data_IF_422890005338
#
_entry.id   IF_422890005338
#
_cell.length_a   1.000
_cell.length_b   1.000
_cell.length_c   1.000
_cell.angle_alpha   90.00
_cell.angle_beta   90.00
_cell.angle_gamma   90.00
#
_symmetry.space_group_name_H-M   'P 1'
#
loop_
_entity.id
_entity.type
_entity.pdbx_description
1 polymer ?
#
# COMPACT_ATOMS: atom_id res chain seq x y z
N UNK A 1 -11.51 -14.68 10.53
CA UNK A 1 -11.58 -14.39 11.32
C UNK A 1 -10.61 -13.37 11.72
N UNK A 2 -9.70 -14.40 12.71
CA UNK A 2 -8.08 -14.38 12.76
C UNK A 2 -7.74 -13.08 12.39
N UNK A 3 -7.10 -13.40 10.89
CA UNK A 3 -6.46 -12.78 10.25
C UNK A 3 -6.80 -10.92 10.00
N UNK A 4 -8.19 -10.79 9.99
CA UNK A 4 -9.23 -9.53 10.53
C UNK A 4 -8.85 -8.96 11.79
N UNK A 5 -8.77 -9.37 12.72
CA UNK A 5 -8.57 -8.78 14.13
C UNK A 5 -6.88 -8.17 14.23
N UNK A 6 -5.53 -9.35 13.42
CA UNK A 6 -4.75 -8.95 13.60
C UNK A 6 -3.57 -7.52 12.96
N UNK A 7 -5.23 -7.84 11.77
CA UNK A 7 -4.63 -6.95 10.68
C UNK A 7 -5.26 -5.26 11.12
N UNK A 8 -6.43 -5.20 12.07
CA UNK A 8 -6.76 -4.37 12.99
C UNK A 8 -6.09 -3.29 14.15
N UNK A 9 -5.53 -4.99 14.69
CA UNK A 9 -4.42 -4.49 15.73
C UNK A 9 -3.04 -4.07 15.33
N UNK A 10 -2.60 -4.71 14.03
CA UNK A 10 -1.46 -4.09 13.52
C UNK A 10 -1.62 -2.29 13.18
N UNK A 11 -2.67 -2.17 12.33
CA UNK A 11 -3.08 -0.83 11.97
C UNK A 11 -2.92 0.19 13.37
N UNK A 12 -3.46 -0.37 14.27
CA UNK A 12 -3.89 0.61 15.92
C UNK A 12 -2.33 0.59 16.12
N UNK A 13 -1.50 -0.44 16.07
CA UNK A 13 0.18 -0.28 16.44
C UNK A 13 0.99 0.65 15.53
N UNK A 14 0.87 0.53 14.25
CA UNK A 14 1.37 1.36 13.05
C UNK A 14 1.33 3.30 13.86
N UNK A 15 -0.49 3.35 13.78
CA UNK A 15 -0.74 4.49 13.76
C UNK A 15 -0.62 5.38 15.67
N UNK A 16 0.03 4.40 16.74
CA UNK A 16 0.52 4.44 17.79
C UNK A 16 2.35 4.99 17.76
N UNK A 17 2.77 4.30 16.89
CA UNK A 17 4.17 4.20 17.02
C UNK A 17 4.95 5.70 16.59
N UNK A 18 4.33 6.65 16.77
CA UNK A 18 4.51 8.14 16.56
C UNK A 18 4.51 8.75 17.94
N UNK A 19 3.10 8.36 18.57
CA UNK A 19 2.30 9.11 19.88
C UNK A 19 3.07 8.30 20.92
N UNK A 20 3.53 6.72 21.03
CA UNK A 20 3.95 6.38 22.39
C UNK A 20 5.33 6.40 22.56
N UNK A 21 5.59 6.52 23.18
CA UNK A 21 7.19 5.95 24.18
C UNK A 21 7.75 4.54 22.92
N UNK A 22 8.79 4.27 23.47
CA UNK A 22 8.85 3.29 22.81
C UNK A 22 8.88 1.45 24.56
N UNK A 23 8.77 1.85 26.02
CA UNK A 23 8.21 1.13 26.19
C UNK A 23 6.62 1.13 26.17
N UNK A 24 5.87 2.43 25.98
CA UNK A 24 4.37 2.23 26.19
C UNK A 24 3.94 1.26 24.66
N UNK A 25 5.13 1.39 23.44
CA UNK A 25 4.15 0.93 22.61
C UNK A 25 4.45 -0.38 22.34
N UNK A 26 5.50 -1.12 22.96
CA UNK A 26 5.81 -2.29 23.23
C UNK A 26 4.83 -2.93 24.62
N UNK A 27 4.62 -2.37 25.41
CA UNK A 27 3.29 -2.66 26.37
C UNK A 27 2.27 -2.75 25.35
N UNK A 28 1.68 -1.89 24.30
CA UNK A 28 0.58 -1.97 23.52
C UNK A 28 0.51 -3.28 22.51
N UNK A 29 1.47 -3.34 22.33
CA UNK A 29 2.07 -3.97 21.32
C UNK A 29 1.87 -5.69 21.62
N UNK A 30 2.30 -5.83 23.19
CA UNK A 30 2.11 -6.94 23.70
C UNK A 30 0.41 -7.68 24.44
N UNK A 31 -0.25 -6.14 24.41
CA UNK A 31 -1.77 -6.53 24.77
C UNK A 31 -2.61 -7.06 23.24
N UNK A 32 -1.82 -6.31 22.19
CA UNK A 32 -2.64 -6.96 21.19
C UNK A 32 -2.44 -7.59 19.99
N UNK A 33 -1.41 -7.93 20.19
CA UNK A 33 -0.44 -9.25 19.33
C UNK A 33 -0.63 -10.60 20.02
N UNK A 34 0.02 -10.48 21.66
CA UNK A 34 0.59 -11.53 22.18
C UNK A 34 -0.67 -11.68 23.24
N UNK A 35 -1.55 -10.92 23.20
CA UNK A 35 -2.93 -11.28 24.15
C UNK A 35 -2.65 -11.61 25.61
N UNK A 36 -1.85 -10.61 26.12
CA UNK A 36 -1.17 -11.43 27.17
C UNK A 36 -2.39 -9.80 28.70
N UNK A 37 -2.83 -10.61 29.45
CA UNK A 37 -3.87 -9.49 30.27
C UNK A 37 -3.19 -8.51 30.84
N UNK A 38 -4.06 -7.48 30.94
CA UNK A 38 -3.73 -6.35 31.81
C UNK A 38 -2.89 -5.98 33.42
N UNK A 39 -3.13 -7.19 33.60
CA UNK A 39 -2.15 -7.65 35.02
C UNK A 39 -0.95 -8.01 34.73
N UNK A 40 -1.08 -9.05 33.61
CA UNK A 40 1.08 -9.44 33.43
C UNK A 40 1.32 -8.52 32.60
N UNK A 41 0.93 -7.78 31.78
CA UNK A 41 1.27 -6.39 31.40
C UNK A 41 2.13 -5.16 32.38
N UNK A 42 0.78 -4.98 33.58
CA UNK A 42 1.08 -4.27 34.62
C UNK A 42 2.19 -4.81 35.04
N UNK A 43 2.86 -6.35 35.45
CA UNK A 43 3.62 -6.67 36.72
C UNK A 43 5.02 -7.14 35.69
N UNK A 44 5.07 -7.17 34.20
CA UNK A 44 5.81 -7.07 33.33
C UNK A 44 6.82 -5.55 33.38
N UNK A 45 6.11 -4.95 33.15
CA UNK A 45 6.58 -3.23 33.35
C UNK A 45 6.62 -2.31 34.41
N UNK A 46 6.23 -3.06 35.70
CA UNK A 46 6.25 -2.71 37.16
C UNK A 46 5.47 -1.34 36.57
N UNK A 47 4.15 -1.88 36.40
CA UNK A 47 3.34 -0.33 36.49
C UNK A 47 2.10 -0.99 37.07
N UNK A 48 0.57 -0.01 37.26
CA UNK A 48 -0.23 -0.66 37.47
C UNK A 48 -1.30 -1.06 36.23
N UNK A 49 -2.27 -1.85 36.93
CA UNK A 49 -2.94 -2.21 35.80
C UNK A 49 -3.74 -0.70 35.17
N UNK A 50 -4.62 -0.32 35.75
CA UNK A 50 -5.04 1.43 35.73
C UNK A 50 -4.27 1.91 34.78
N UNK A 51 -3.13 2.39 34.74
CA UNK A 51 -1.74 3.26 33.88
C UNK A 51 -2.18 2.25 32.19
N UNK A 52 -2.21 1.11 31.92
CA UNK A 52 -2.06 0.32 30.72
C UNK A 52 -3.54 -0.19 30.70
N UNK A 53 -4.66 0.15 31.54
CA UNK A 53 -5.94 0.49 30.69
C UNK A 53 -6.04 2.13 30.31
N UNK A 54 -5.43 2.97 31.31
CA UNK A 54 -5.33 4.54 30.57
C UNK A 54 -4.57 4.73 29.13
N UNK A 55 -3.21 3.69 29.07
CA UNK A 55 -2.79 3.91 27.89
C UNK A 55 -3.52 3.29 26.33
N UNK A 56 -4.20 1.89 26.78
CA UNK A 56 -4.90 1.52 25.97
C UNK A 56 -5.65 2.26 25.27
N UNK A 57 -6.74 3.10 26.46
CA UNK A 57 -7.95 4.39 25.60
C UNK A 57 -7.25 5.46 25.39
N UNK A 58 -5.96 5.73 25.35
CA UNK A 58 -5.68 6.68 24.69
C UNK A 58 -4.82 6.45 23.36
N UNK A 59 -4.50 5.56 23.47
CA UNK A 59 -3.90 5.18 22.37
C UNK A 59 -5.06 4.74 21.19
N UNK A 60 -5.97 4.45 21.61
CA UNK A 60 -7.37 4.00 20.50
C UNK A 60 -8.00 5.30 20.51
N UNK A 61 -8.24 6.02 21.25
CA UNK A 61 -8.60 7.31 21.07
C UNK A 61 -8.05 8.36 20.06
N UNK A 62 -7.05 8.15 19.73
CA UNK A 62 -6.51 9.07 19.08
C UNK A 62 -6.28 8.41 17.47
N UNK A 63 -5.94 6.89 17.60
CA UNK A 63 -6.33 6.20 16.31
C UNK A 63 -7.85 6.26 15.82
N UNK A 64 -8.28 6.83 16.49
CA UNK A 64 -9.67 6.74 15.64
C UNK A 64 -9.98 8.33 15.44
N UNK A 65 -9.25 9.69 16.35
CA UNK A 65 -9.64 10.77 15.65
C UNK A 65 -8.90 10.90 14.32
N UNK A 66 -7.60 10.39 14.26
CA UNK A 66 -6.85 9.68 13.03
C UNK A 66 -7.81 9.22 11.67
N UNK A 67 -8.19 8.76 11.94
CA UNK A 67 -9.50 7.54 10.86
C UNK A 67 -9.90 8.59 10.93
N UNK A 68 -10.69 9.32 11.46
CA UNK A 68 -12.12 10.80 11.08
C UNK A 68 -11.05 11.79 10.66
N UNK A 69 -10.22 12.06 10.53
CA UNK A 69 -9.49 12.67 10.20
C UNK A 69 -9.09 12.23 8.81
N UNK A 70 -8.78 11.19 8.56
CA UNK A 70 -8.77 10.11 7.14
C UNK A 70 -9.83 10.56 6.37
N UNK A 71 -11.18 10.48 6.79
CA UNK A 71 -12.29 10.28 5.99
C UNK A 71 -12.53 12.18 6.04
N UNK A 72 -12.37 12.68 6.54
CA UNK A 72 -12.14 13.74 6.03
C UNK A 72 -11.87 14.59 4.90
N UNK A 73 -10.47 14.01 4.79
CA UNK A 73 -9.39 14.42 3.36
C UNK A 73 -10.28 13.70 2.27
N UNK A 74 -10.62 12.35 2.70
CA UNK A 74 -11.20 11.47 1.61
C UNK A 74 -12.25 12.79 1.31
N UNK A 75 -13.06 13.16 1.97
CA UNK A 75 -14.52 13.65 1.59
C UNK A 75 -14.18 15.27 0.85
N UNK A 76 -13.07 15.38 1.02
CA UNK A 76 -12.58 16.64 0.43
C UNK A 76 -11.85 16.41 -1.09
N UNK A 77 -11.10 15.31 -1.08
CA UNK A 77 -10.79 14.93 -2.03
C UNK A 77 -12.15 15.03 -3.10
N UNK A 78 -12.89 14.37 -2.87
CA UNK A 78 -14.21 14.03 -3.28
C UNK A 78 -15.11 15.43 -3.66
N UNK A 79 -14.96 15.96 -2.92
CA UNK A 79 -15.91 17.57 -3.08
C UNK A 79 -14.80 18.61 -4.06
N UNK A 80 -13.32 18.11 -4.32
CA UNK A 80 -12.83 19.13 -4.70
C UNK A 80 -12.69 18.41 -6.41
N UNK A 81 -13.11 17.11 -6.52
CA UNK A 81 -13.42 16.47 -8.08
C UNK A 81 -14.68 16.66 -8.37
N UNK A 82 -15.81 17.20 -7.50
CA UNK A 82 -16.99 17.55 -8.22
C UNK A 82 -16.75 18.90 -8.53
N UNK A 83 -16.49 19.66 -7.65
CA UNK A 83 -15.88 21.31 -8.08
C UNK A 83 -15.24 21.55 -9.84
N UNK A 84 -14.34 20.55 -9.75
CA UNK A 84 -13.69 20.62 -10.74
C UNK A 84 -14.62 20.04 -11.98
N UNK A 85 -15.36 19.21 -11.63
CA UNK A 85 -16.85 19.03 -12.96
C UNK A 85 -17.51 19.82 -12.98
N UNK A 86 -17.97 20.50 -11.99
CA UNK A 86 -18.61 22.13 -12.50
C UNK A 86 -18.01 23.06 -13.23
N UNK A 87 -16.67 23.14 -12.86
CA UNK A 87 -16.09 24.20 -13.71
C UNK A 87 -16.16 23.85 -15.24
N UNK A 88 -15.75 22.66 -15.16
CA UNK A 88 -15.52 22.40 -16.90
C UNK A 88 -16.21 21.40 -16.95
N UNK A 89 -17.15 21.33 -17.49
CA UNK A 89 -18.52 20.27 -17.77
C UNK A 89 -17.58 19.40 -18.71
N UNK A 90 -17.02 20.31 -20.01
CA UNK A 90 -16.29 19.45 -20.99
C UNK A 90 -15.09 19.13 -20.70
N UNK A 91 -14.90 18.48 -19.88
CA UNK A 91 -12.94 18.09 -19.77
C UNK A 91 -12.12 18.23 -21.27
N UNK A 92 -11.31 18.96 -21.35
CA UNK A 92 -10.35 19.00 -22.51
C UNK A 92 -9.98 17.75 -22.72
N UNK A 93 -9.10 17.11 -23.98
CA UNK A 93 -8.82 15.49 -24.07
C UNK A 93 -7.46 15.54 -23.18
N UNK A 94 -6.78 16.56 -23.01
CA UNK A 94 -5.75 16.38 -21.81
C UNK A 94 -5.95 16.20 -20.22
N UNK A 95 -7.04 16.87 -19.98
CA UNK A 95 -7.71 15.96 -18.22
C UNK A 95 -8.44 15.00 -18.79
N UNK A 96 -8.76 14.65 -19.69
CA UNK A 96 -9.72 12.98 -19.60
C UNK A 96 -8.22 12.36 -19.77
N UNK A 97 -7.20 12.48 -20.15
CA UNK A 97 -6.03 11.69 -20.02
C UNK A 97 -5.52 11.74 -18.56
N UNK A 98 -5.24 12.63 -18.00
CA UNK A 98 -4.63 13.10 -17.08
C UNK A 98 -5.58 12.18 -16.09
N UNK A 99 -6.69 12.31 -15.98
CA UNK A 99 -8.05 11.54 -15.07
C UNK A 99 -7.77 10.07 -15.32
N UNK A 100 -7.53 9.38 -16.30
CA UNK A 100 -7.40 8.32 -16.64
C UNK A 100 -6.31 7.47 -16.38
N UNK A 101 -5.22 8.50 -16.27
CA UNK A 101 -3.35 8.21 -16.01
C UNK A 101 -4.08 8.32 -14.71
N UNK A 102 -4.25 8.96 -13.84
CA UNK A 102 -4.43 9.07 -12.34
C UNK A 102 -5.33 7.72 -11.80
N UNK A 103 -6.27 7.36 -12.44
CA UNK A 103 -7.07 6.56 -12.02
C UNK A 103 -6.47 4.84 -12.00
N UNK A 104 -5.74 5.21 -13.12
CA UNK A 104 -5.04 3.58 -13.89
C UNK A 104 -3.56 3.26 -12.87
N UNK A 105 -3.32 4.81 -12.58
CA UNK A 105 -1.70 4.54 -11.60
C UNK A 105 -2.21 3.98 -10.04
N UNK A 106 -4.04 4.46 -9.56
CA UNK A 106 -4.51 4.24 -8.17
C UNK A 106 -4.78 2.45 -8.49
N UNK A 107 -5.18 2.42 -9.89
CA UNK A 107 -5.08 0.37 -9.44
C UNK A 107 -4.49 -0.05 -8.35
N UNK A 108 -5.18 -1.29 -7.84
CA UNK A 108 -4.12 -2.62 -7.34
C UNK A 108 -3.69 -3.48 -7.92
N UNK A 109 -2.21 -3.81 -8.04
CA UNK A 109 -2.38 -5.40 -9.00
C UNK A 109 -3.06 -6.60 -8.52
N UNK A 110 -3.45 -6.47 -7.24
CA UNK A 110 -4.11 -7.67 -6.68
C UNK A 110 -5.74 -7.75 -7.47
N UNK A 111 -6.22 -6.43 -7.57
CA UNK A 111 -7.52 -5.86 -8.27
C UNK A 111 -7.39 -6.36 -10.08
N UNK A 112 -6.38 -6.68 -10.79
CA UNK A 112 -6.05 -6.76 -12.18
C UNK A 112 -6.44 -8.25 -12.33
N UNK A 113 -7.43 -8.68 -13.41
CA UNK A 113 -8.19 -10.26 -13.11
C UNK A 113 -6.90 -11.30 -14.11
N UNK A 114 -5.20 -9.97 -14.32
CA UNK A 114 -4.71 -11.47 -14.73
C UNK A 114 -3.62 -12.23 -13.86
N UNK A 115 -3.34 -13.33 -14.34
CA UNK A 115 -2.74 -14.42 -13.76
C UNK A 115 -1.41 -14.54 -13.47
N UNK A 116 -1.46 -13.56 -12.41
CA UNK A 116 0.40 -13.50 -11.86
C UNK A 116 0.62 -14.93 -11.85
N UNK A 117 2.01 -15.20 -12.43
CA UNK A 117 3.00 -16.48 -11.86
C UNK A 117 3.47 -16.03 -10.37
N UNK A 118 3.58 -17.16 -9.31
CA UNK A 118 4.00 -17.48 -8.42
C UNK A 118 5.61 -16.54 -8.23
N UNK A 119 6.46 -16.43 -9.64
CA UNK A 119 7.49 -16.23 -9.50
C UNK A 119 7.34 -14.70 -9.50
N UNK A 120 6.42 -14.49 -10.36
CA UNK A 120 6.53 -12.72 -10.67
C UNK A 120 5.84 -12.42 -9.14
N UNK A 121 4.91 -12.20 -9.00
CA UNK A 121 4.08 -12.04 -7.90
C UNK A 121 5.28 -11.76 -6.12
N UNK A 122 6.09 -13.00 -6.38
CA UNK A 122 7.02 -13.11 -5.23
C UNK A 122 7.84 -12.08 -5.03
N UNK A 123 8.92 -11.36 -6.43
CA UNK A 123 9.10 -10.22 -6.95
C UNK A 123 8.71 -9.22 -6.47
N UNK A 124 7.46 -8.88 -6.79
CA UNK A 124 6.14 -7.83 -6.87
C UNK A 124 6.14 -7.58 -5.40
N UNK A 125 6.19 -8.86 -4.29
CA UNK A 125 5.67 -8.77 -2.91
C UNK A 125 7.29 -8.31 -2.05
N UNK A 126 8.22 -8.73 -2.67
CA UNK A 126 9.53 -8.18 -2.24
C UNK A 126 10.04 -7.41 -2.36
N UNK A 127 9.19 -6.39 -3.52
CA UNK A 127 9.51 -5.07 -3.75
C UNK A 127 8.64 -4.01 -3.17
N UNK A 128 7.42 -5.15 -2.20
CA UNK A 128 6.08 -4.36 -1.72
C UNK A 128 5.48 -3.64 -2.90
N UNK A 129 5.54 -3.78 -3.84
CA UNK A 129 4.55 -2.93 -5.37
C UNK A 129 3.30 -3.39 -5.00
N UNK A 130 2.46 -2.62 -4.86
CA UNK A 130 0.88 -2.83 -4.55
C UNK A 130 0.02 -2.01 -5.30
N UNK A 131 0.67 -1.27 -6.15
CA UNK A 131 -0.67 -0.44 -7.51
C UNK A 131 0.51 -0.50 -8.49
N UNK A 132 -0.11 -0.16 -9.71
CA UNK A 132 0.18 0.18 -11.15
C UNK A 132 0.94 1.39 -11.17
N UNK A 133 0.72 2.52 -10.37
CA UNK A 133 1.54 3.20 -10.22
C UNK A 133 2.85 3.22 -9.24
N UNK A 134 3.33 2.46 -8.42
CA UNK A 134 4.10 2.01 -8.03
C UNK A 134 4.89 1.12 -9.25
N UNK A 135 4.74 0.36 -9.58
CA UNK A 135 5.12 -0.66 -10.78
C UNK A 135 5.58 0.81 -11.95
N UNK A 136 4.94 1.50 -11.94
CA UNK A 136 5.45 2.55 -13.52
C UNK A 136 6.06 3.10 -12.78
N UNK A 137 6.71 3.80 -11.92
CA UNK A 137 7.50 4.74 -11.22
C UNK A 137 8.93 3.38 -11.18
N UNK A 138 9.17 2.30 -11.46
CA UNK A 138 10.18 1.69 -11.34
C UNK A 138 10.42 1.54 -13.19
N UNK A 139 11.94 2.13 -13.26
CA UNK A 139 12.26 2.26 -14.84
C UNK A 139 11.81 0.80 -15.13
N UNK A 140 11.47 0.32 -16.96
CA UNK A 140 11.22 -1.04 -17.34
C UNK A 140 12.87 -1.46 -17.47
N UNK A 141 13.65 -0.91 -17.57
CA UNK A 141 15.52 -1.50 -17.14
C UNK A 141 15.80 -1.77 -16.06
N UNK A 142 15.37 -1.50 -15.60
CA UNK A 142 15.86 -1.66 -13.78
C UNK A 142 15.73 -3.05 -12.91
N UNK A 143 14.15 -3.47 -13.94
CA UNK A 143 13.53 -4.67 -13.65
C UNK A 143 14.62 -6.27 -13.88
N UNK A 144 15.69 -5.83 -15.00
CA UNK A 144 16.10 -7.31 -14.77
C UNK A 144 17.68 -7.31 -13.41
N UNK A 145 17.43 -6.06 -12.82
CA UNK A 145 18.55 -6.09 -11.94
C UNK A 145 18.48 -6.82 -10.22
N UNK A 146 16.91 -7.29 -10.61
CA UNK A 146 15.76 -7.61 -9.08
C UNK A 146 16.43 -8.94 -8.87
N UNK A 147 16.69 -9.61 -8.33
CA UNK A 147 17.07 -11.04 -8.29
C UNK A 147 15.68 -11.74 -8.54
N UNK A 148 15.37 -12.96 -9.16
CA UNK A 148 14.45 -13.46 -9.48
C UNK A 148 13.91 -12.62 -10.75
N UNK A 149 13.89 -11.87 -11.37
CA UNK A 149 13.13 -11.36 -12.46
C UNK A 149 14.19 -12.30 -13.48
N UNK A 150 13.61 -12.98 -14.23
CA UNK A 150 13.99 -13.40 -15.18
C UNK A 150 13.27 -13.37 -17.03
N UNK A 151 13.79 -14.04 -18.22
CA UNK A 151 13.25 -14.11 -19.19
C UNK A 151 11.26 -13.83 -19.02
N UNK A 152 10.94 -15.17 -18.09
CA UNK A 152 9.61 -15.48 -18.07
C UNK A 152 8.92 -14.38 -17.39
N UNK A 153 9.37 -13.40 -16.31
CA UNK A 153 9.08 -12.83 -15.80
C UNK A 153 9.17 -11.34 -16.63
N UNK A 154 9.74 -11.30 -17.32
CA UNK A 154 9.92 -10.12 -18.52
C UNK A 154 8.48 -10.10 -18.88
N UNK A 155 8.17 -11.53 -20.04
CA UNK A 155 7.24 -11.74 -20.68
C UNK A 155 6.00 -11.63 -20.25
N UNK A 156 5.77 -11.55 -19.14
CA UNK A 156 4.33 -11.71 -17.98
C UNK A 156 4.19 -10.42 -17.71
N UNK A 157 5.15 -9.88 -17.59
CA UNK A 157 5.18 -8.05 -17.20
C UNK A 157 4.69 -7.60 -18.22
N UNK A 158 5.46 -7.74 -19.77
CA UNK A 158 4.90 -7.12 -20.76
C UNK A 158 3.18 -7.47 -21.33
N UNK A 159 2.93 -9.06 -20.95
CA UNK A 159 1.47 -9.54 -21.16
C UNK A 159 0.59 -8.74 -20.42
N UNK A 160 1.12 -8.54 -18.91
CA UNK A 160 0.45 -7.55 -18.05
C UNK A 160 0.01 -6.14 -18.33
N UNK A 161 0.80 -5.54 -18.59
CA UNK A 161 0.66 -4.40 -19.55
C UNK A 161 0.01 -4.00 -20.75
N UNK A 162 0.13 -4.92 -21.41
CA UNK A 162 -1.04 -4.92 -22.67
C UNK A 162 -2.21 -5.33 -22.10
N UNK A 163 -2.17 -6.37 -21.55
CA UNK A 163 -3.79 -7.00 -21.09
C UNK A 163 -4.67 -6.12 -20.20
N UNK A 164 -3.78 -4.80 -19.82
CA UNK A 164 -4.34 -3.89 -18.68
C UNK A 164 -4.46 -2.57 -19.30
N UNK A 165 -4.18 -2.35 -20.45
CA UNK A 165 -3.91 -1.17 -21.76
C UNK A 165 -3.26 -0.30 -21.21
N UNK A 166 -1.83 -0.38 -20.46
CA UNK A 166 -1.62 0.36 -19.15
C UNK A 166 0.31 0.77 -20.03
N UNK A 167 0.06 0.46 -21.39
CA UNK A 167 1.75 0.89 -21.90
C UNK A 167 2.08 2.48 -21.75
N UNK A 168 1.03 3.00 -22.10
CA UNK A 168 1.00 4.26 -22.24
C UNK A 168 2.28 4.92 -20.72
N UNK A 169 1.60 4.33 -19.42
CA UNK A 169 2.74 4.44 -18.34
C UNK A 169 4.14 4.39 -18.35
N UNK A 170 3.99 3.24 -19.20
CA UNK A 170 5.83 3.06 -18.82
C UNK A 170 6.54 4.07 -20.34
N UNK A 171 7.39 4.72 -19.83
CA UNK A 171 8.39 5.32 -20.77
C UNK A 171 9.18 4.55 -21.29
N UNK A 172 9.46 4.09 -22.49
CA UNK A 172 10.17 3.01 -23.67
C UNK A 172 9.84 1.65 -23.72
N UNK A 173 8.27 1.42 -23.29
CA UNK A 173 8.00 -0.12 -23.21
C UNK A 173 7.87 -0.65 -24.35
N UNK A 174 7.97 0.44 -26.19
CA UNK A 174 7.43 -0.03 -26.95
C UNK A 174 9.02 -0.40 -27.57
N UNK A 175 10.07 -0.03 -27.07
CA UNK A 175 11.37 -0.44 -27.11
C UNK A 175 11.79 -1.43 -26.22
N UNK A 176 11.70 -1.28 -24.99
CA UNK A 176 11.73 -2.51 -23.65
C UNK A 176 11.56 -3.75 -24.24
N UNK A 177 9.97 -3.90 -24.24
CA UNK A 177 9.56 -4.58 -25.14
C UNK A 177 10.34 -5.99 -26.31
N UNK A 178 10.53 -4.98 -26.96
CA UNK A 178 11.64 -6.26 -28.16
C UNK A 178 13.32 -6.42 -27.76
N UNK A 179 13.89 -5.92 -26.55
CA UNK A 179 15.48 -5.96 -25.67
C UNK A 179 15.23 -7.34 -25.53
N UNK A 180 15.90 -7.79 -25.89
CA UNK A 180 16.63 -9.38 -24.91
C UNK A 180 17.12 -9.05 -23.84
N UNK A 181 16.78 -9.99 -22.56
CA UNK A 181 17.33 -9.76 -21.11
C UNK A 181 18.96 -10.11 -21.37
N UNK A 182 19.82 -9.54 -21.54
CA UNK A 182 21.46 -10.27 -21.13
C UNK A 182 21.50 -11.10 -20.19
N UNK A 183 21.35 -12.12 -19.83
CA UNK A 183 21.69 -13.31 -19.27
C UNK A 183 22.85 -13.57 -18.68
N UNK A 184 23.76 -12.34 -17.64
CA UNK A 184 24.71 -12.60 -17.04
C UNK A 184 25.25 -14.30 -16.13
N UNK A 185 25.65 -15.16 -17.20
CA UNK A 185 25.63 -16.46 -16.55
C UNK A 185 26.76 -16.56 -15.71
#
# INVERSE_FOLDING_TARGET
MQNILDRTNRFYLEMSRKLLSEKEYDVLEKLLMEKISLREAAQQYGVTSQYVEKLYQRAFSKAKEMAEMFSEIESYQKKLQELKRQVNPNPTPAQIRKEKTDKDRQKLLLNSAFPFSRRLQGVLETLEIKSIGELADIPLKDFQHFRGFKIKCKEELIAFIEFENIAYLFKGFSKWKKEPIEQLK
#
